data_IF_011864078895
#
_entry.id   IF_011864078895
#
_cell.length_a   1.000
_cell.length_b   1.000
_cell.length_c   1.000
_cell.angle_alpha   90.00
_cell.angle_beta   90.00
_cell.angle_gamma   90.00
#
_symmetry.space_group_name_H-M   'P 1'
#
loop_
_entity.id
_entity.type
_entity.pdbx_description
1 polymer ?
#
# COMPACT_ATOMS: atom_id res chain seq x y z
N UNK A 1 -12.93 -13.25 16.36
CA UNK A 1 -11.53 -13.28 16.61
C UNK A 1 -10.98 -12.56 14.88
N UNK A 2 -11.10 -11.12 15.21
CA UNK A 2 -11.49 -9.56 14.04
C UNK A 2 -10.36 -8.85 14.62
N UNK A 3 -9.56 -8.56 13.96
CA UNK A 3 -8.92 -7.64 12.28
C UNK A 3 -7.55 -8.24 12.35
N UNK A 4 -6.77 -8.96 11.60
CA UNK A 4 -5.65 -9.05 11.25
C UNK A 4 -5.74 -8.02 9.49
N UNK A 5 -4.98 -7.51 9.54
CA UNK A 5 -4.98 -6.62 8.26
C UNK A 5 -3.27 -6.75 7.55
N UNK A 6 -3.05 -7.08 6.39
CA UNK A 6 -2.23 -7.02 5.71
C UNK A 6 -1.96 -5.50 5.46
N UNK A 7 -0.25 -5.40 5.95
CA UNK A 7 0.55 -4.14 5.76
C UNK A 7 1.81 -4.48 4.66
N UNK A 8 2.62 -3.31 4.20
CA UNK A 8 2.06 -2.14 3.75
C UNK A 8 1.05 -2.56 2.65
N UNK A 9 0.47 -3.90 2.31
CA UNK A 9 -0.21 -3.72 0.70
C UNK A 9 -1.43 -3.03 1.09
N UNK A 10 -2.15 -2.50 -0.13
CA UNK A 10 -3.69 -2.20 -0.12
C UNK A 10 -4.22 -3.47 -1.39
N UNK A 11 -3.13 -4.16 -2.01
CA UNK A 11 -3.68 -4.72 -3.33
C UNK A 11 -3.59 -6.40 -3.11
N UNK A 12 -4.67 -7.29 -3.69
CA UNK A 12 -4.17 -9.03 -2.91
C UNK A 12 -3.32 -9.42 -3.64
N UNK A 13 -2.49 -8.89 -4.94
CA UNK A 13 -1.77 -9.42 -6.00
C UNK A 13 -0.13 -9.45 -4.82
N UNK A 14 -0.46 -8.50 -4.56
CA UNK A 14 1.33 -8.81 -3.06
C UNK A 14 0.82 -9.61 -2.30
N UNK A 15 0.19 -10.28 -1.73
CA UNK A 15 -0.05 -11.12 -0.49
C UNK A 15 0.35 -12.41 -0.98
N UNK A 16 0.81 -13.12 -0.57
CA UNK A 16 1.47 -14.48 -0.74
C UNK A 16 0.28 -15.48 -0.60
N UNK A 17 -0.43 -16.17 -1.50
CA UNK A 17 -1.46 -16.73 -1.32
C UNK A 17 -1.47 -17.89 -0.30
N UNK A 18 -0.41 -18.28 0.23
CA UNK A 18 -0.76 -18.89 0.98
C UNK A 18 -1.15 -18.56 2.83
N UNK A 19 -0.85 -16.79 2.57
CA UNK A 19 -1.43 -16.07 3.64
C UNK A 19 -2.17 -15.51 3.84
N UNK A 20 -3.26 -15.59 2.30
CA UNK A 20 -4.24 -14.56 2.29
C UNK A 20 -5.53 -14.93 2.87
N UNK A 21 -5.83 -16.71 3.50
CA UNK A 21 -6.65 -16.51 4.33
C UNK A 21 -6.54 -15.76 6.03
N UNK A 22 -4.87 -15.74 6.21
CA UNK A 22 -4.73 -15.50 7.95
C UNK A 22 -5.22 -13.73 7.98
N UNK A 23 -5.58 -12.88 7.14
CA UNK A 23 -5.86 -11.66 7.27
C UNK A 23 -6.50 -11.02 6.35
N UNK A 24 -7.07 -9.47 6.35
CA UNK A 24 -7.80 -8.97 5.44
C UNK A 24 -6.86 -7.66 4.82
N UNK A 25 -7.60 -7.39 3.39
CA UNK A 25 -6.54 -6.08 3.25
C UNK A 25 -8.12 -5.01 3.34
N UNK A 26 -6.60 -3.95 3.80
CA UNK A 26 -7.16 -2.48 3.61
C UNK A 26 -7.91 -2.09 2.80
N UNK A 27 -9.33 -1.88 2.57
CA UNK A 27 -9.76 -1.29 1.66
C UNK A 27 -10.41 0.47 1.44
N UNK A 28 -10.13 0.99 0.53
CA UNK A 28 -9.91 2.56 0.85
C UNK A 28 -11.14 3.21 0.05
N UNK A 29 -11.87 2.15 -0.46
CA UNK A 29 -13.15 2.81 -1.13
C UNK A 29 -12.99 2.18 -2.89
N UNK A 30 -12.41 1.49 -3.26
CA UNK A 30 -12.21 1.02 -5.04
C UNK A 30 -12.76 -0.61 -5.10
N UNK A 31 -12.68 -1.48 -3.23
CA UNK A 31 -12.95 -2.61 -3.40
C UNK A 31 -14.08 -2.93 -3.47
N UNK A 32 -14.93 -3.48 -3.87
CA UNK A 32 -16.29 -4.60 -3.45
C UNK A 32 -16.08 -5.21 -2.14
N UNK A 33 -17.03 -4.96 -1.17
CA UNK A 33 -16.74 -5.44 0.27
C UNK A 33 -16.79 -6.73 -0.15
N UNK A 34 -15.93 -7.36 -0.15
CA UNK A 34 -16.04 -8.94 -0.03
C UNK A 34 -15.11 -9.81 1.35
N UNK A 35 -15.04 -11.21 1.55
CA UNK A 35 -15.03 -11.75 2.42
C UNK A 35 -13.68 -11.31 3.51
N UNK A 36 -12.66 -11.20 2.11
CA UNK A 36 -10.75 -10.79 2.45
C UNK A 36 -10.84 -9.36 2.49
N UNK A 37 -11.94 -8.36 2.79
CA UNK A 37 -11.62 -6.78 2.37
C UNK A 37 -12.11 -6.11 3.83
N UNK A 38 -11.40 -5.28 4.50
CA UNK A 38 -12.05 -4.62 5.05
C UNK A 38 -11.92 -3.63 4.90
N UNK A 39 -13.30 -3.07 4.56
CA UNK A 39 -13.95 -0.97 4.32
C UNK A 39 -13.96 -0.72 6.07
N UNK A 40 -13.32 0.82 5.78
CA UNK A 40 -13.51 1.40 7.34
C UNK A 40 -14.55 2.15 6.94
N UNK A 41 -15.70 2.35 7.74
CA UNK A 41 -16.91 3.31 7.76
C UNK A 41 -16.68 4.77 8.01
N UNK A 42 -15.33 5.00 8.53
CA UNK A 42 -15.05 6.77 8.22
C UNK A 42 -14.49 7.02 6.66
N UNK A 43 -14.68 6.37 5.75
CA UNK A 43 -13.87 7.06 4.92
C UNK A 43 -14.01 8.39 4.57
N UNK A 44 -13.39 9.24 3.96
CA UNK A 44 -13.69 10.61 3.30
C UNK A 44 -14.14 10.82 2.21
N UNK A 45 -13.97 10.58 1.32
CA UNK A 45 -14.59 10.28 -0.32
C UNK A 45 -15.22 9.20 -0.36
N UNK A 46 -16.24 9.23 -0.65
CA UNK A 46 -16.78 8.38 -1.39
C UNK A 46 -16.09 7.30 -2.61
N UNK A 47 -16.59 6.04 -2.77
CA UNK A 47 -15.98 5.26 -4.28
C UNK A 47 -15.75 6.38 -5.45
N UNK A 48 -16.90 6.79 -5.57
CA UNK A 48 -16.47 8.06 -6.97
C UNK A 48 -15.87 9.06 -6.47
N UNK A 49 -15.57 9.79 -5.32
CA UNK A 49 -14.93 10.47 -5.33
C UNK A 49 -13.53 10.23 -5.03
N UNK A 50 -13.33 9.43 -4.60
CA UNK A 50 -11.63 8.42 -5.01
C UNK A 50 -11.06 8.32 -5.80
N UNK A 51 -12.06 8.12 -6.99
CA UNK A 51 -12.09 7.51 -8.30
C UNK A 51 -11.24 9.28 -9.03
N UNK A 52 -12.40 10.01 -9.09
CA UNK A 52 -12.62 11.59 -9.65
C UNK A 52 -11.09 12.06 -8.87
N UNK A 53 -10.96 12.10 -7.33
CA UNK A 53 -9.09 12.48 -6.69
C UNK A 53 -8.70 12.25 -7.61
N UNK A 54 -8.44 10.68 -7.47
CA UNK A 54 -7.48 9.79 -8.11
C UNK A 54 -6.75 10.46 -9.68
N UNK A 55 -8.02 10.62 -10.63
CA UNK A 55 -7.47 10.85 -11.65
C UNK A 55 -7.37 12.29 -11.77
N UNK A 56 -8.10 13.23 -11.17
CA UNK A 56 -7.14 14.74 -10.85
C UNK A 56 -5.74 14.55 -10.54
N UNK A 57 -5.16 13.80 -9.35
CA UNK A 57 -3.61 13.76 -9.64
C UNK A 57 -3.09 12.87 -10.32
N UNK A 58 -3.07 11.89 -11.00
CA UNK A 58 -2.93 11.54 -12.40
C UNK A 58 -2.47 12.84 -13.38
N UNK A 59 -3.84 13.47 -13.73
CA UNK A 59 -4.05 14.38 -14.87
C UNK A 59 -2.63 15.48 -14.22
N UNK A 60 -2.84 16.02 -12.89
CA UNK A 60 -1.91 16.98 -12.23
C UNK A 60 -0.28 17.09 -12.44
N UNK A 61 -0.54 15.48 -12.52
CA UNK A 61 0.79 15.13 -12.56
C UNK A 61 1.77 15.14 -13.81
N UNK A 62 0.66 14.86 -14.99
CA UNK A 62 1.32 14.73 -16.06
C UNK A 62 1.58 16.13 -16.89
N UNK A 63 1.29 17.33 -16.22
CA UNK A 63 1.36 18.34 -16.24
C UNK A 63 2.72 18.57 -16.25
N UNK A 64 3.30 17.92 -15.44
CA UNK A 64 4.97 18.36 -15.11
C UNK A 64 5.49 17.39 -15.89
N UNK A 65 6.93 17.93 -16.37
CA UNK A 65 8.17 17.44 -17.19
C UNK A 65 9.28 16.80 -16.07
N UNK A 66 9.06 17.33 -14.63
CA UNK A 66 10.03 17.27 -13.95
C UNK A 66 9.40 17.24 -12.67
N UNK A 67 9.95 16.38 -11.68
CA UNK A 67 9.36 16.25 -10.08
C UNK A 67 9.76 18.01 -9.63
N UNK A 68 10.96 18.07 -9.75
CA UNK A 68 11.51 19.28 -9.39
C UNK A 68 10.48 20.62 -9.58
N UNK A 69 9.93 21.03 -10.75
CA UNK A 69 8.88 22.02 -11.03
C UNK A 69 7.53 21.54 -10.15
N UNK A 70 7.10 20.80 -10.44
CA UNK A 70 5.74 20.58 -9.82
C UNK A 70 6.04 20.79 -7.93
N UNK A 71 7.34 19.81 -7.30
CA UNK A 71 7.39 20.73 -6.06
C UNK A 71 7.86 21.86 -5.86
N UNK A 72 8.05 22.41 -6.64
CA UNK A 72 8.40 24.45 -7.04
C UNK A 72 6.84 24.83 -6.97
N UNK A 73 5.91 24.42 -7.77
CA UNK A 73 4.50 24.83 -7.86
C UNK A 73 3.60 24.46 -6.32
N UNK A 74 3.96 23.51 -5.99
CA UNK A 74 3.21 23.11 -4.55
C UNK A 74 3.94 23.96 -3.47
N UNK A 75 5.33 24.09 -3.38
CA UNK A 75 5.46 25.31 -2.81
C UNK A 75 5.11 26.74 -2.57
N UNK A 76 4.80 27.16 -3.83
CA UNK A 76 4.15 28.71 -4.08
C UNK A 76 2.45 28.29 -3.95
N UNK A 77 1.86 27.14 -3.90
CA UNK A 77 0.30 26.96 -3.36
C UNK A 77 0.67 26.65 -2.33
N UNK A 78 -0.21 27.74 -1.05
CA UNK A 78 -0.06 27.86 -0.11
C UNK A 78 -1.44 26.88 0.74
N UNK A 79 -2.24 25.99 -0.24
CA UNK A 79 -3.59 25.27 0.14
C UNK A 79 -3.51 24.00 -0.52
N UNK A 80 -4.19 23.29 0.26
CA UNK A 80 -4.10 21.53 -0.46
C UNK A 80 -4.89 21.75 -1.83
N UNK A 81 -4.42 20.56 -2.98
CA UNK A 81 -4.99 21.02 -4.15
C UNK A 81 -5.95 20.30 -4.13
N UNK A 82 -7.08 21.35 -4.64
CA UNK A 82 -8.66 20.49 -4.31
C UNK A 82 -9.04 20.63 -5.36
N UNK A 83 -9.92 19.28 -6.26
CA UNK A 83 -10.28 19.85 -7.19
C UNK A 83 -11.37 20.60 -7.58
N UNK A 84 -11.63 21.56 -8.25
CA UNK A 84 -12.27 22.62 -8.22
C UNK A 84 -13.81 22.21 -8.43
N UNK A 85 -14.05 21.08 -8.39
CA UNK A 85 -15.89 20.71 -7.71
C UNK A 85 -15.93 19.99 -6.56
N UNK A 86 -14.66 19.89 -5.76
CA UNK A 86 -15.06 19.83 -4.37
C UNK A 86 -15.51 20.83 -3.38
N UNK A 87 -14.72 22.36 -3.93
CA UNK A 87 -15.29 23.12 -3.07
C UNK A 87 -16.53 23.60 -3.10
N UNK A 88 -17.54 23.34 -4.47
CA UNK A 88 -18.90 23.54 -4.01
C UNK A 88 -19.77 22.91 -3.18
N UNK A 89 -19.22 21.31 -3.35
CA UNK A 89 -20.16 20.60 -2.41
C UNK A 89 -19.65 20.59 -0.83
N UNK A 90 -18.04 20.83 -0.37
CA UNK A 90 -17.51 20.99 0.52
C UNK A 90 -18.09 22.13 1.29
N UNK A 91 -18.29 23.69 0.47
CA UNK A 91 -19.00 24.85 1.14
C UNK A 91 -20.11 24.85 1.51
N UNK A 92 -21.06 24.00 1.12
CA UNK A 92 -22.38 23.52 1.09
C UNK A 92 -22.55 23.11 2.70
N UNK A 93 -21.43 21.50 2.60
CA UNK A 93 -21.49 21.08 3.81
C UNK A 93 -21.53 21.55 4.69
N UNK A 94 -19.67 22.17 4.76
CA UNK A 94 -19.34 22.92 5.94
C UNK A 94 -20.35 24.54 6.46
N UNK A 95 -21.05 24.48 5.40
CA UNK A 95 -21.91 26.09 5.97
C UNK A 95 -22.96 24.96 6.82
N UNK A 96 -23.09 24.01 7.38
CA UNK A 96 -24.11 23.22 8.13
C UNK A 96 -23.34 22.93 9.17
N UNK A 97 -21.81 22.26 9.31
CA UNK A 97 -21.30 21.88 10.68
C UNK A 97 -20.58 22.80 11.16
N UNK A 98 -21.42 23.78 12.13
CA UNK A 98 -20.32 24.58 12.71
C UNK A 98 -19.78 24.30 14.41
N UNK A 99 -19.09 22.88 13.82
CA UNK A 99 -18.29 22.72 15.63
C UNK A 99 -17.16 22.57 15.63
N UNK A 100 -16.24 23.49 15.84
CA UNK A 100 -14.64 23.84 15.82
C UNK A 100 -13.88 22.55 15.93
N UNK A 101 -14.28 21.13 17.41
CA UNK A 101 -13.38 20.10 17.13
C UNK A 101 -13.50 19.43 16.22
N UNK A 102 -14.64 18.65 15.75
CA UNK A 102 -14.23 18.26 14.15
C UNK A 102 -13.30 18.76 13.33
N UNK A 103 -12.78 19.92 13.13
CA UNK A 103 -11.75 20.28 11.73
C UNK A 103 -10.60 19.76 11.69
N UNK A 104 -9.89 19.24 12.93
CA UNK A 104 -8.53 18.81 12.97
C UNK A 104 -8.47 17.14 12.47
N UNK A 105 -9.33 16.52 13.33
CA UNK A 105 -9.86 14.68 12.83
C UNK A 105 -10.62 14.80 11.63
N UNK A 106 -11.10 15.90 10.85
CA UNK A 106 -11.59 15.76 9.45
C UNK A 106 -10.50 16.13 8.55
N UNK A 107 -9.80 17.39 8.72
CA UNK A 107 -8.90 17.40 8.28
C UNK A 107 -7.53 16.06 8.01
N UNK A 108 -7.00 15.42 9.38
CA UNK A 108 -6.29 14.43 9.19
C UNK A 108 -7.19 13.02 8.74
N UNK A 109 -8.54 12.86 8.71
CA UNK A 109 -8.91 11.76 8.01
C UNK A 109 -8.57 12.19 5.96
N UNK A 110 -9.35 13.56 5.81
CA UNK A 110 -8.86 13.76 4.77
C UNK A 110 -7.49 13.75 4.03
N UNK A 111 -6.65 13.65 4.91
CA UNK A 111 -4.63 13.43 4.58
C UNK A 111 -4.68 12.21 4.67
N UNK A 112 -5.25 11.66 5.54
CA UNK A 112 -4.46 9.91 5.30
C UNK A 112 -5.53 9.27 4.26
N UNK A 113 -6.59 9.38 3.64
CA UNK A 113 -7.46 8.94 2.99
C UNK A 113 -6.49 9.45 1.24
N UNK A 114 -6.70 11.01 1.12
CA UNK A 114 -5.85 10.88 0.28
C UNK A 114 -4.01 9.72 0.11
N UNK A 115 -3.79 10.20 0.63
CA UNK A 115 -2.63 9.75 0.89
C UNK A 115 -2.68 8.17 0.47
N UNK A 116 -3.66 7.04 0.81
CA UNK A 116 -3.43 6.06 0.90
C UNK A 116 -4.49 5.99 -0.78
N UNK A 117 -5.29 6.73 -1.13
CA UNK A 117 -5.60 6.91 -2.70
C UNK A 117 -4.04 7.26 -3.25
N UNK A 118 -3.30 7.70 -3.30
CA UNK A 118 -2.57 7.20 -3.73
C UNK A 118 -1.00 6.74 -3.98
N UNK A 119 -0.90 6.00 -3.03
CA UNK A 119 -0.58 4.76 -2.28
C UNK A 119 -1.15 3.71 -3.14
N UNK A 120 -2.41 3.83 -3.38
CA UNK A 120 -3.05 2.43 -4.14
C UNK A 120 -2.90 2.31 -5.47
N UNK A 121 -2.61 3.89 -6.22
CA UNK A 121 -2.67 3.72 -7.50
C UNK A 121 -0.81 3.54 -7.19
N UNK A 122 0.08 3.85 -6.34
CA UNK A 122 1.58 3.58 -6.88
C UNK A 122 0.96 2.17 -6.73
N UNK A 123 1.09 1.47 -5.99
CA UNK A 123 0.79 -0.26 -6.06
C UNK A 123 0.35 -0.94 -7.39
N UNK A 124 -0.61 -0.04 -8.27
CA UNK A 124 -1.21 -0.57 -9.38
C UNK A 124 0.01 -0.14 -10.57
N UNK A 125 0.72 1.26 -10.31
CA UNK A 125 1.77 1.38 -11.17
C UNK A 125 2.70 0.47 -10.96
N UNK A 126 3.23 0.32 -9.71
CA UNK A 126 4.06 -0.60 -10.03
C UNK A 126 3.83 -2.43 -10.95
N UNK A 127 2.47 -3.03 -10.25
CA UNK A 127 1.89 -3.83 -10.54
C UNK A 127 1.90 -3.89 -12.46
N UNK A 128 1.67 -2.90 -12.90
CA UNK A 128 1.62 -2.57 -14.51
C UNK A 128 3.48 -2.67 -15.40
N UNK A 129 4.00 -2.23 -13.96
CA UNK A 129 5.38 -2.12 -14.74
C UNK A 129 6.62 -3.58 -14.51
N UNK A 130 5.81 -4.49 -13.81
CA UNK A 130 6.01 -5.80 -13.64
C UNK A 130 5.47 -6.65 -14.54
N UNK A 131 4.37 -6.16 -15.10
CA UNK A 131 3.74 -6.84 -15.66
C UNK A 131 4.12 -6.56 -17.39
N UNK A 132 4.40 -5.20 -17.65
CA UNK A 132 5.44 -5.37 -18.74
C UNK A 132 6.75 -5.61 -18.71
N UNK A 133 7.66 -5.37 -17.85
CA UNK A 133 8.78 -6.43 -18.11
C UNK A 133 8.51 -7.66 -18.05
N UNK A 134 7.82 -8.67 -17.40
CA UNK A 134 7.65 -10.11 -17.51
C UNK A 134 7.23 -10.49 -19.03
N UNK A 135 6.07 -9.43 -19.92
CA UNK A 135 5.55 -9.53 -20.99
C UNK A 135 7.10 -9.14 -22.31
N UNK A 136 7.83 -8.46 -21.63
CA UNK A 136 9.29 -8.23 -22.36
C UNK A 136 10.08 -9.49 -22.54
N UNK A 137 10.09 -9.79 -21.11
CA UNK A 137 10.93 -11.09 -20.85
C UNK A 137 10.68 -12.30 -21.98
N UNK A 138 9.54 -12.49 -21.66
CA UNK A 138 8.78 -13.49 -22.91
C UNK A 138 8.59 -13.09 -24.19
N UNK A 139 8.66 -12.17 -24.79
CA UNK A 139 8.82 -11.83 -25.94
C UNK A 139 10.55 -11.96 -26.38
N UNK A 140 11.54 -11.57 -25.63
CA UNK A 140 12.55 -11.92 -25.61
C UNK A 140 12.98 -13.36 -25.94
N UNK A 141 12.68 -13.74 -25.00
CA UNK A 141 12.81 -15.71 -24.50
C UNK A 141 12.24 -16.15 -26.03
N UNK A 142 11.20 -15.90 -26.66
CA UNK A 142 10.49 -16.11 -27.91
C UNK A 142 11.26 -15.79 -28.83
N UNK A 143 11.93 -14.58 -29.12
CA UNK A 143 12.72 -14.38 -30.22
C UNK A 143 14.23 -15.28 -29.89
N UNK A 144 14.58 -15.28 -29.04
CA UNK A 144 15.82 -16.35 -28.40
C UNK A 144 15.90 -17.38 -29.24
N UNK A 145 14.52 -18.40 -28.58
CA UNK A 145 14.22 -19.40 -28.89
C UNK A 145 14.26 -19.79 -30.72
N UNK A 146 13.67 -19.00 -31.60
CA UNK A 146 13.07 -18.56 -32.84
C UNK A 146 15.11 -18.45 -33.40
N UNK A 147 15.80 -17.42 -32.64
CA UNK A 147 17.24 -17.76 -32.92
C UNK A 147 18.17 -18.62 -33.04
N UNK A 148 17.72 -19.93 -32.49
CA UNK A 148 18.40 -21.13 -31.83
C UNK A 148 19.35 -20.72 -31.13
N UNK A 149 19.45 -20.04 -30.16
CA UNK A 149 20.42 -20.11 -28.38
C UNK A 149 19.51 -20.73 -28.07
N UNK A 150 20.17 -21.84 -27.14
CA UNK A 150 20.07 -22.97 -26.18
C UNK A 150 20.47 -22.35 -25.05
N UNK A 151 19.56 -22.22 -24.49
CA UNK A 151 19.80 -21.36 -22.74
C UNK A 151 19.89 -22.26 -21.55
N UNK A 152 21.17 -22.47 -21.73
CA UNK A 152 21.96 -23.11 -20.15
C UNK A 152 21.60 -21.98 -19.33
N UNK A 153 20.30 -21.43 -18.81
CA UNK A 153 20.20 -21.36 -17.80
C UNK A 153 18.58 -20.66 -17.31
N UNK A 154 17.91 -22.00 -17.21
CA UNK A 154 16.38 -21.37 -16.26
C UNK A 154 16.71 -21.65 -15.04
N UNK A 155 16.78 -20.28 -15.00
CA UNK A 155 17.29 -20.32 -12.73
C UNK A 155 16.83 -18.48 -13.11
N UNK A 156 15.39 -18.24 -13.13
CA UNK A 156 15.70 -16.85 -12.42
C UNK A 156 13.57 -16.37 -12.43
N UNK A 157 12.64 -17.24 -12.90
CA UNK A 157 11.26 -16.67 -12.55
C UNK A 157 10.89 -16.44 -11.24
N UNK A 158 11.19 -17.12 -10.78
CA UNK A 158 10.84 -16.78 -9.21
C UNK A 158 12.01 -16.15 -8.56
N UNK A 159 13.01 -15.70 -8.33
CA UNK A 159 13.34 -15.08 -7.88
C UNK A 159 14.13 -13.32 -8.76
N UNK A 160 13.31 -13.10 -9.28
CA UNK A 160 13.03 -11.96 -10.61
C UNK A 160 11.36 -11.20 -9.55
N UNK A 161 10.73 -11.85 -8.84
CA UNK A 161 9.41 -10.82 -8.15
C UNK A 161 9.99 -10.65 -7.24
N UNK A 162 10.34 -11.15 -6.49
CA UNK A 162 11.20 -10.85 -4.98
C UNK A 162 12.10 -9.73 -5.18
N UNK A 163 12.79 -10.14 -5.75
CA UNK A 163 13.79 -8.87 -6.51
C UNK A 163 13.24 -7.62 -7.09
N UNK A 164 12.55 -8.04 -8.05
CA UNK A 164 11.59 -6.03 -8.03
C UNK A 164 10.73 -5.40 -7.46
N UNK A 165 10.04 -6.45 -6.64
CA UNK A 165 9.47 -5.69 -5.38
C UNK A 165 10.27 -5.37 -4.35
N UNK A 166 11.36 -5.31 -4.32
CA UNK A 166 12.71 -5.06 -3.62
C UNK A 166 13.57 -3.54 -4.44
N UNK A 167 12.70 -3.51 -5.71
CA UNK A 167 13.66 -2.01 -6.19
C UNK A 167 12.64 -1.01 -5.98
N UNK A 168 11.44 -1.18 -5.30
CA UNK A 168 10.51 -0.30 -5.30
C UNK A 168 10.46 -0.43 -3.98
N UNK A 169 11.04 0.85 -3.44
CA UNK A 169 10.97 0.79 -1.61
C UNK A 169 9.48 1.62 -1.28
N UNK A 170 8.57 0.99 -0.70
CA UNK A 170 7.70 1.10 -0.30
C UNK A 170 7.98 1.67 1.30
N UNK A 171 7.72 3.01 1.50
CA UNK A 171 8.22 3.94 2.74
C UNK A 171 7.02 3.61 3.59
N UNK A 172 6.84 2.35 3.98
CA UNK A 172 6.15 1.97 5.12
C UNK A 172 5.76 2.56 6.32
N UNK A 173 6.48 3.50 6.25
CA UNK A 173 6.51 4.49 7.78
C UNK A 173 5.60 5.41 7.13
N UNK A 174 5.62 5.91 5.96
CA UNK A 174 4.73 7.22 5.73
C UNK A 174 3.06 7.13 5.83
N UNK A 175 3.00 5.52 5.54
CA UNK A 175 1.33 5.21 5.08
C UNK A 175 1.20 4.63 6.47
N UNK A 176 1.89 4.00 7.26
CA UNK A 176 1.74 3.74 8.50
C UNK A 176 0.84 4.19 9.53
N UNK A 177 0.90 5.67 9.69
CA UNK A 177 0.04 6.77 10.09
C UNK A 177 -1.41 6.66 10.13
N UNK A 178 -1.62 6.35 8.58
CA UNK A 178 -3.18 6.20 7.50
C UNK A 178 -3.25 4.98 8.07
N UNK A 179 -2.56 3.37 7.78
CA UNK A 179 -3.51 2.32 8.77
C UNK A 179 -3.76 2.65 9.65
N UNK A 180 -3.10 2.73 10.80
CA UNK A 180 -3.21 3.04 12.40
C UNK A 180 -4.92 4.38 12.20
N UNK A 181 -5.32 5.36 11.33
CA UNK A 181 -6.36 5.90 11.35
C UNK A 181 -7.41 5.12 11.39
N UNK A 182 -7.36 4.47 10.17
CA UNK A 182 -8.47 3.71 9.45
C UNK A 182 -8.90 2.55 10.13
N UNK A 183 -7.12 1.89 10.96
CA UNK A 183 -7.97 0.48 11.62
C UNK A 183 -7.29 0.94 12.95
N UNK A 184 -7.89 1.54 13.84
CA UNK A 184 -7.02 1.58 15.31
C UNK A 184 -6.65 0.54 16.14
N UNK A 185 -7.89 -0.65 15.83
CA UNK A 185 -8.28 -1.75 16.63
C UNK A 185 -7.60 -2.88 15.96
N UNK A 186 -7.27 -2.76 14.65
CA UNK A 186 -6.43 -4.18 14.41
C UNK A 186 -4.59 -4.33 13.82
N UNK A 187 -4.71 -5.93 14.53
CA UNK A 187 -3.09 -6.39 14.47
C UNK A 187 -2.46 -6.17 12.40
N UNK A 188 -1.73 -6.03 12.81
CA UNK A 188 -1.23 -5.86 11.21
C UNK A 188 -0.56 -7.54 10.71
N UNK A 189 -0.37 -7.37 9.06
CA UNK A 189 0.43 -8.51 9.09
C UNK A 189 1.55 -8.08 8.12
N UNK A 190 2.67 -8.38 8.07
CA UNK A 190 3.83 -8.20 7.47
C UNK A 190 4.34 -9.47 7.24
N UNK A 191 4.93 -9.43 5.74
CA UNK A 191 5.56 -10.12 5.22
C UNK A 191 6.53 -9.96 4.36
N UNK A 192 6.89 -8.90 4.39
CA UNK A 192 8.19 -7.92 3.85
C UNK A 192 9.37 -7.96 4.92
N UNK A 193 10.45 -8.63 5.13
CA UNK A 193 11.61 -8.17 5.71
C UNK A 193 11.88 -6.78 5.61
N UNK A 194 12.03 -6.07 4.56
CA UNK A 194 12.59 -4.92 4.74
C UNK A 194 11.49 -3.76 5.39
N UNK A 195 10.18 -4.05 5.18
CA UNK A 195 9.01 -3.19 6.43
C UNK A 195 9.14 -3.82 7.78
N UNK A 196 9.62 -4.77 7.85
CA UNK A 196 10.15 -5.39 9.32
C UNK A 196 10.60 -4.58 9.80
N UNK A 197 12.11 -4.60 9.10
CA UNK A 197 13.22 -3.61 9.80
C UNK A 197 13.31 -2.70 9.76
N UNK A 198 12.23 -1.09 8.64
CA UNK A 198 12.09 -0.78 8.63
C UNK A 198 11.18 -0.14 10.18
N UNK A 199 10.38 -1.18 10.20
CA UNK A 199 9.11 -0.44 11.61
C UNK A 199 9.91 -0.57 12.61
N UNK A 200 10.60 -1.61 12.99
CA UNK A 200 11.38 -2.21 14.15
C UNK A 200 12.65 -0.95 13.93
N UNK A 201 13.04 -0.33 13.39
CA UNK A 201 13.78 0.48 13.90
C UNK A 201 13.46 2.01 14.24
N UNK A 202 12.11 1.88 14.22
CA UNK A 202 11.11 3.10 14.51
C UNK A 202 10.60 2.51 15.80
N UNK A 203 10.87 1.62 16.81
CA UNK A 203 10.38 0.73 17.82
C UNK A 203 9.11 0.43 18.40
N UNK A 204 9.18 -0.46 16.56
CA UNK A 204 7.60 -1.30 16.54
C UNK A 204 8.30 -2.67 16.98
N UNK A 205 8.24 -3.13 19.13
CA UNK A 205 8.84 -4.43 19.15
C UNK A 205 7.87 -5.67 18.97
N UNK A 206 8.51 -6.78 18.27
CA UNK A 206 7.66 -8.17 17.37
C UNK A 206 7.89 -8.88 18.62
N UNK A 207 6.93 -9.93 19.21
CA UNK A 207 6.89 -11.22 19.54
C UNK A 207 7.26 -12.55 18.75
N UNK A 208 6.72 -13.78 19.17
CA UNK A 208 6.69 -14.81 18.37
C UNK A 208 5.92 -15.82 18.77
N UNK A 209 5.17 -16.48 17.64
CA UNK A 209 4.08 -17.34 18.25
C UNK A 209 4.49 -18.66 17.95
N UNK A 210 4.04 -19.67 18.90
CA UNK A 210 4.86 -21.20 18.97
C UNK A 210 4.39 -22.43 18.07
N UNK A 211 3.17 -22.37 17.19
CA UNK A 211 3.32 -22.83 15.94
C UNK A 211 4.15 -22.07 14.66
N UNK A 212 5.23 -22.62 14.41
CA UNK A 212 5.98 -22.24 12.79
C UNK A 212 6.33 -21.13 13.18
N UNK A 213 7.10 -20.32 13.54
CA UNK A 213 8.06 -18.65 12.55
C UNK A 213 7.41 -17.78 13.18
N UNK A 214 6.39 -18.20 13.47
CA UNK A 214 5.37 -16.83 13.41
C UNK A 214 5.52 -15.67 14.84
N UNK A 215 5.54 -14.32 13.99
CA UNK A 215 6.34 -12.93 15.02
C UNK A 215 5.08 -11.84 15.25
N UNK A 216 4.76 -12.08 16.80
CA UNK A 216 3.66 -10.72 16.93
C UNK A 216 3.97 -9.73 17.64
N UNK A 217 4.05 -8.61 17.20
CA UNK A 217 4.22 -6.97 18.31
C UNK A 217 3.35 -6.41 18.95
N UNK A 218 3.90 -5.37 19.81
CA UNK A 218 3.26 -4.62 20.76
C UNK A 218 3.72 -3.10 20.67
N UNK A 219 3.94 -2.02 20.05
CA UNK A 219 4.75 -0.91 20.54
C UNK A 219 4.64 0.00 21.79
N UNK A 220 5.72 0.65 22.27
CA UNK A 220 5.70 1.31 23.06
C UNK A 220 4.93 2.60 23.33
N UNK A 221 5.85 3.25 21.87
CA UNK A 221 5.31 4.90 21.66
C UNK A 221 3.87 4.44 21.28
N UNK A 222 3.42 3.31 20.29
CA UNK A 222 2.17 3.43 19.94
C UNK A 222 1.19 2.53 20.62
N UNK A 223 1.14 3.02 21.66
CA UNK A 223 -0.18 2.26 22.62
C UNK A 223 -0.88 1.51 22.07
N UNK A 224 -1.32 -0.08 21.63
CA UNK A 224 -2.35 -0.81 21.72
C UNK A 224 -2.07 -1.09 19.96
N UNK A 225 -1.45 -1.31 19.19
CA UNK A 225 -0.97 -1.96 17.65
C UNK A 225 -0.39 -3.40 18.08
N UNK A 226 -1.09 -4.19 17.60
CA UNK A 226 -0.72 -5.58 17.66
C UNK A 226 -0.15 -5.74 16.14
N UNK A 227 1.54 -6.00 15.60
CA UNK A 227 1.95 -6.98 14.57
C UNK A 227 2.12 -8.26 14.68
N UNK A 228 1.90 -9.18 13.43
CA UNK A 228 2.67 -10.46 12.55
C UNK A 228 3.55 -10.28 11.80
N UNK A 229 4.99 -10.71 11.89
CA UNK A 229 5.89 -10.89 11.14
C UNK A 229 5.69 -12.49 10.15
N UNK A 230 6.00 -12.49 8.69
CA UNK A 230 5.54 -13.63 8.24
C UNK A 230 6.74 -14.14 7.91
N UNK A 231 7.97 -14.68 7.90
CA UNK A 231 9.38 -15.00 7.03
C UNK A 231 8.78 -16.05 5.98
N UNK A 232 8.48 -16.17 4.56
CA UNK A 232 8.63 -17.03 3.72
C UNK A 232 9.61 -17.95 4.30
N UNK A 233 9.02 -19.20 4.41
CA UNK A 233 10.50 -19.98 4.47
C UNK A 233 10.63 -20.73 2.77
N UNK A 234 11.91 -19.98 3.12
CA UNK A 234 12.76 -20.78 1.46
C UNK A 234 12.90 -22.31 1.98
N UNK A 235 12.12 -22.99 1.17
CA UNK A 235 11.89 -24.17 0.51
C UNK A 235 13.69 -24.58 0.86
N UNK A 236 13.55 -25.63 2.21
CA UNK A 236 14.56 -26.03 1.96
C UNK A 236 15.07 -27.63 1.24
N UNK A 237 15.43 -27.54 -0.01
CA UNK A 237 15.69 -28.52 -0.76
C UNK A 237 17.40 -28.54 -0.45
N UNK A 238 17.24 -28.39 0.75
CA UNK A 238 18.63 -29.43 1.15
C UNK A 238 18.51 -30.13 2.28
N UNK A 239 18.84 -31.43 2.17
CA UNK A 239 18.34 -32.84 3.00
C UNK A 239 17.18 -33.77 1.97
N UNK A 240 17.46 -34.71 1.15
CA UNK A 240 18.38 -35.75 1.52
C UNK A 240 18.81 -36.04 0.31
#
# INVERSE_FOLDING_TARGET
MDKWLFFPYLHEEYIDPQLRERGKILNIGFLEPKTQVFTPSNLYFSPKEARAYLNFCLEFGAQFKDIKDMKAYLLQQNSPLEPEGVLSIKSELLARDKSKENTKSLEENRKYHMLLILYYAYEERIMEIINLEKSLDEKLASIRDIMGVEEELNLSKKLFFNDLTGRYELKAELVFPAFKFFAPQAGFIVSDESVFEELKSKGVEWRKEKEENNYFAYSGEYKNSKFVYYKKLKDREEAV
#
